data_IF_851967700318
#
_entry.id   IF_851967700318
#
_cell.length_a   1.000
_cell.length_b   1.000
_cell.length_c   1.000
_cell.angle_alpha   90.00
_cell.angle_beta   90.00
_cell.angle_gamma   90.00
#
_symmetry.space_group_name_H-M   'P 1'
#
loop_
_entity.id
_entity.type
_entity.pdbx_description
1 polymer ?
#
# COMPACT_ATOMS: atom_id res chain seq x y z
N UNK A 1 43.08 -30.72 27.33
CA UNK A 1 42.82 -29.67 27.57
C UNK A 1 41.57 -29.02 26.84
N UNK A 2 40.49 -29.35 26.47
CA UNK A 2 38.98 -28.99 25.43
C UNK A 2 38.87 -27.74 25.72
N UNK A 3 39.28 -26.72 24.99
CA UNK A 3 38.82 -25.27 24.89
C UNK A 3 37.14 -25.26 23.71
N UNK A 4 36.46 -25.79 24.61
CA UNK A 4 34.87 -25.64 23.77
C UNK A 4 34.86 -23.84 23.73
N UNK A 5 34.66 -23.11 22.42
CA UNK A 5 34.58 -22.24 22.00
C UNK A 5 32.78 -22.36 21.94
N UNK A 6 32.37 -21.30 22.61
CA UNK A 6 31.21 -20.94 22.42
C UNK A 6 31.18 -19.78 21.59
N UNK A 7 30.60 -19.84 20.22
CA UNK A 7 30.15 -19.23 18.78
C UNK A 7 28.66 -18.75 19.38
N UNK A 8 28.36 -17.85 20.06
CA UNK A 8 27.27 -17.20 20.38
C UNK A 8 27.01 -16.36 18.86
N UNK A 9 25.89 -17.35 17.80
CA UNK A 9 25.78 -16.84 17.03
C UNK A 9 24.79 -15.36 17.51
N UNK A 10 25.25 -13.69 17.42
CA UNK A 10 24.60 -13.01 17.41
C UNK A 10 23.17 -12.38 16.36
N UNK A 11 22.55 -12.94 16.57
CA UNK A 11 20.84 -13.26 15.55
C UNK A 11 21.02 -11.29 15.57
N UNK A 12 21.23 -10.90 14.49
CA UNK A 12 20.79 -9.13 14.38
C UNK A 12 19.27 -9.13 13.87
N UNK A 13 18.61 -9.31 14.70
CA UNK A 13 17.20 -9.22 14.30
C UNK A 13 17.10 -7.59 14.05
N UNK A 14 16.79 -7.46 12.77
CA UNK A 14 16.95 -6.62 11.71
C UNK A 14 15.65 -5.98 12.24
N UNK A 15 15.16 -5.24 13.10
CA UNK A 15 13.94 -4.38 12.98
C UNK A 15 13.78 -3.62 12.29
N UNK A 16 13.54 -4.15 10.75
CA UNK A 16 13.01 -3.17 9.89
C UNK A 16 12.12 -2.10 10.62
N UNK A 17 11.98 -1.16 11.22
CA UNK A 17 11.21 -0.29 11.64
C UNK A 17 10.37 0.68 10.14
N UNK A 18 9.47 -0.50 9.73
CA UNK A 18 8.63 -0.36 9.12
C UNK A 18 8.10 1.22 8.57
N UNK A 19 8.14 1.22 7.56
CA UNK A 19 7.35 2.72 7.10
C UNK A 19 5.98 2.59 6.85
N UNK A 20 5.39 3.14 8.12
CA UNK A 20 3.82 2.80 7.90
C UNK A 20 2.96 2.03 7.30
N UNK A 21 3.62 0.86 6.49
CA UNK A 21 2.60 0.50 5.28
C UNK A 21 2.99 -1.17 6.23
N UNK A 22 1.89 -1.83 5.91
CA UNK A 22 1.55 -2.93 6.45
C UNK A 22 0.51 -3.78 4.93
N UNK A 23 1.66 -4.80 4.23
CA UNK A 23 0.86 -5.66 2.72
C UNK A 23 1.01 -6.81 3.70
N UNK A 24 0.27 -7.51 3.50
CA UNK A 24 0.01 -8.87 3.56
C UNK A 24 -1.00 -9.53 1.99
N UNK A 25 -0.01 -10.42 1.72
CA UNK A 25 -0.53 -11.19 0.81
C UNK A 25 -0.80 -12.53 0.90
N UNK A 26 -1.51 -13.05 0.48
CA UNK A 26 -2.48 -14.22 0.90
C UNK A 26 -1.95 -15.63 -0.58
N UNK A 27 -1.81 -14.89 -1.44
CA UNK A 27 -1.32 -15.96 -2.61
C UNK A 27 -0.53 -15.15 -3.24
N UNK A 28 0.84 -15.68 -2.90
CA UNK A 28 2.06 -15.21 -3.86
C UNK A 28 2.30 -15.92 -5.54
N UNK A 29 1.42 -17.32 -4.80
CA UNK A 29 1.62 -17.47 -6.59
C UNK A 29 1.34 -17.06 -7.45
N UNK A 30 -0.50 -16.47 -7.38
CA UNK A 30 -1.38 -16.16 -8.41
C UNK A 30 -1.12 -14.87 -8.28
N UNK A 31 -0.22 -14.00 -7.38
CA UNK A 31 0.51 -12.59 -7.42
C UNK A 31 1.31 -12.62 -8.68
N UNK A 32 2.44 -13.75 -8.50
CA UNK A 32 3.45 -13.96 -9.68
C UNK A 32 2.79 -13.91 -11.43
N UNK A 33 1.18 -14.49 -11.26
CA UNK A 33 0.79 -14.43 -12.38
C UNK A 33 0.48 -13.19 -13.39
N UNK A 34 0.36 -12.57 -12.18
CA UNK A 34 -0.74 -11.49 -13.00
C UNK A 34 0.02 -10.29 -13.96
N UNK A 35 -0.81 -10.15 -14.86
CA UNK A 35 -0.34 -9.15 -16.00
C UNK A 35 -0.24 -8.33 -16.04
N UNK A 36 -1.32 -7.61 -15.31
CA UNK A 36 -2.00 -5.97 -15.08
C UNK A 36 -2.74 -5.88 -14.28
N UNK A 37 -2.57 -4.30 -13.60
CA UNK A 37 -3.32 -3.93 -12.38
C UNK A 37 -4.33 -2.75 -12.54
N UNK A 38 -5.63 -2.56 -12.31
CA UNK A 38 -6.47 -1.46 -12.12
C UNK A 38 -6.76 -1.21 -10.71
N UNK A 39 -6.71 0.19 -10.41
CA UNK A 39 -6.91 0.57 -9.51
C UNK A 39 -8.43 1.39 -9.83
N UNK A 40 -9.37 1.26 -8.74
CA UNK A 40 -10.43 1.94 -8.39
C UNK A 40 -10.29 3.09 -8.03
N UNK A 41 -11.01 3.99 -8.36
CA UNK A 41 -11.15 5.21 -7.35
C UNK A 41 -11.20 4.91 -6.07
N UNK A 42 -10.70 5.55 -5.25
CA UNK A 42 -10.87 4.97 -3.76
C UNK A 42 -12.11 5.61 -3.00
N UNK A 43 -12.57 4.79 -1.69
CA UNK A 43 -13.34 5.53 -1.55
C UNK A 43 -12.55 6.10 -0.21
N UNK A 44 -13.78 7.66 -0.09
CA UNK A 44 -13.19 8.27 0.88
C UNK A 44 -14.55 9.64 1.40
N UNK A 45 -14.62 10.28 2.38
CA UNK A 45 -14.83 11.48 3.01
C UNK A 45 -15.30 12.66 1.86
N UNK A 46 -14.23 12.94 1.38
CA UNK A 46 -13.54 13.62 0.26
C UNK A 46 -13.38 13.02 -1.18
N UNK A 47 -14.16 12.99 -2.12
CA UNK A 47 -13.58 12.09 -3.64
C UNK A 47 -12.66 12.35 -4.40
N UNK A 48 -12.19 13.87 -3.89
CA UNK A 48 -11.27 14.32 -4.92
C UNK A 48 -10.09 13.92 -3.79
N UNK A 49 -9.32 13.85 -2.55
CA UNK A 49 -8.65 12.88 -2.20
C UNK A 49 -8.41 11.64 -2.24
N UNK A 50 -9.75 10.48 -2.57
CA UNK A 50 -9.50 9.20 -3.07
C UNK A 50 -9.08 9.54 -4.92
N UNK A 51 -9.28 10.11 -5.55
CA UNK A 51 -8.97 10.56 -6.57
C UNK A 51 -7.54 10.79 -6.85
N UNK A 52 -6.95 11.78 -6.23
CA UNK A 52 -5.48 12.19 -6.08
C UNK A 52 -5.01 10.55 -5.75
N UNK A 53 -5.26 10.03 -4.65
CA UNK A 53 -4.30 8.83 -4.24
C UNK A 53 -4.22 7.97 -4.87
N UNK A 54 -5.32 7.46 -5.57
CA UNK A 54 -5.69 6.84 -6.96
C UNK A 54 -4.73 7.62 -8.03
N UNK A 55 -4.44 8.41 -9.10
CA UNK A 55 -3.83 9.02 -9.94
C UNK A 55 -2.12 8.85 -9.23
N UNK A 56 -1.63 9.39 -7.83
CA UNK A 56 -0.52 9.34 -7.95
C UNK A 56 -0.09 7.90 -7.58
N UNK A 57 -1.02 6.70 -6.97
CA UNK A 57 -0.75 5.22 -7.20
C UNK A 57 -0.25 4.90 -8.56
N UNK A 58 -1.24 5.04 -9.31
CA UNK A 58 -1.23 4.76 -10.19
C UNK A 58 0.58 4.98 -11.15
N UNK A 59 0.56 6.57 -11.05
CA UNK A 59 2.11 7.23 -11.69
C UNK A 59 2.96 6.17 -11.24
N UNK A 60 2.59 6.17 -9.38
CA UNK A 60 3.82 5.28 -8.93
C UNK A 60 4.48 4.10 -8.94
N UNK A 61 3.27 3.60 -9.79
CA UNK A 61 3.06 2.03 -10.17
C UNK A 61 3.95 2.47 -11.15
N UNK A 62 3.43 2.71 -12.34
CA UNK A 62 3.83 3.01 -13.67
C UNK A 62 5.55 3.39 -13.59
N UNK A 63 6.24 4.26 -12.98
CA UNK A 63 6.93 4.69 -12.64
C UNK A 63 8.34 3.28 -12.20
N UNK A 64 7.50 2.51 -11.46
CA UNK A 64 8.22 0.76 -10.96
C UNK A 64 8.00 -0.07 -12.10
N UNK A 65 7.89 0.48 -12.82
CA UNK A 65 7.15 -0.63 -14.19
C UNK A 65 6.19 -1.84 -14.24
N UNK A 66 5.13 -1.22 -13.31
CA UNK A 66 3.99 -1.82 -13.13
C UNK A 66 2.76 -1.91 -14.34
N UNK A 67 2.63 -2.91 -15.19
CA UNK A 67 1.53 -2.79 -16.33
C UNK A 67 0.39 -2.09 -15.69
N UNK A 68 -0.44 -1.12 -16.03
CA UNK A 68 -1.71 -0.62 -15.78
C UNK A 68 -2.44 -0.57 -16.99
N UNK A 69 -3.70 -1.22 -16.79
CA UNK A 69 -4.82 -1.63 -17.70
C UNK A 69 -6.33 -1.08 -17.57
N UNK A 70 -6.92 -1.82 -18.38
CA UNK A 70 -8.65 -1.11 -18.24
C UNK A 70 -9.27 -2.36 -17.17
N UNK A 71 -10.21 -1.82 -16.25
CA UNK A 71 -10.91 -2.95 -15.56
C UNK A 71 -11.46 -3.74 -16.16
N UNK A 72 -11.58 -4.12 -17.47
CA UNK A 72 -12.37 -4.96 -18.03
C UNK A 72 -10.44 -5.94 -18.64
N UNK A 73 -9.80 -5.71 -18.54
CA UNK A 73 -8.23 -6.77 -19.31
C UNK A 73 -7.64 -6.66 -17.64
N UNK A 74 -8.07 -6.27 -16.37
CA UNK A 74 -6.79 -6.10 -15.71
C UNK A 74 -7.15 -7.89 -14.88
N UNK A 75 -6.16 -8.15 -14.53
CA UNK A 75 -6.25 -9.89 -13.64
C UNK A 75 -5.70 -9.36 -12.35
N UNK A 76 -5.23 -8.49 -11.95
CA UNK A 76 -6.04 -7.44 -10.39
C UNK A 76 -6.48 -6.24 -10.27
N UNK A 77 -7.62 -6.56 -9.54
CA UNK A 77 -8.48 -5.33 -9.10
C UNK A 77 -8.38 -5.00 -7.71
N UNK A 78 -7.69 -3.37 -7.84
CA UNK A 78 -7.46 -2.83 -6.29
C UNK A 78 -8.73 -1.94 -6.20
N UNK A 79 -9.27 -2.69 -5.08
CA UNK A 79 -10.50 -1.49 -4.18
C UNK A 79 -9.80 -1.15 -2.97
N UNK A 80 -10.16 0.08 -2.54
CA UNK A 80 -9.67 0.70 -1.32
C UNK A 80 -10.31 1.97 -0.80
N UNK A 81 -10.01 2.28 0.12
CA UNK A 81 -10.25 3.61 1.10
C UNK A 81 -9.93 3.91 1.62
N UNK A 82 -9.82 5.33 2.14
CA UNK A 82 -9.24 6.77 2.96
C UNK A 82 -9.92 6.85 4.13
N UNK A 83 -9.29 6.97 5.32
CA UNK A 83 -9.84 7.33 6.22
C UNK A 83 -9.46 8.72 6.73
N UNK A 84 -10.40 9.19 6.96
CA UNK A 84 -10.01 10.91 7.34
C UNK A 84 -10.39 11.56 8.49
N UNK A 85 -9.71 12.33 9.44
CA UNK A 85 -9.95 12.80 10.74
C UNK A 85 -9.84 14.38 10.39
N UNK A 86 -10.98 14.68 11.32
CA UNK A 86 -11.21 16.00 11.34
C UNK A 86 -10.40 16.78 12.24
N UNK A 87 -9.76 17.57 12.73
CA UNK A 87 -8.65 18.53 13.30
C UNK A 87 -8.99 19.66 13.53
N UNK A 88 -8.97 20.22 14.83
CA UNK A 88 -8.90 21.63 15.27
C UNK A 88 -10.71 21.45 15.80
N UNK A 89 -11.13 23.27 16.10
CA UNK A 89 -12.65 23.39 16.07
C UNK A 89 -12.66 24.67 15.62
N UNK A 90 -13.77 25.21 15.43
CA UNK A 90 -14.34 25.87 14.90
C UNK A 90 -13.95 26.60 13.33
N UNK A 91 -13.80 27.45 13.20
CA UNK A 91 -12.83 28.10 11.95
C UNK A 91 -11.74 27.38 11.63
N UNK A 92 -11.31 27.03 12.26
CA UNK A 92 -9.65 26.51 12.15
C UNK A 92 -9.54 24.71 11.68
N UNK A 93 -10.65 24.11 11.52
CA UNK A 93 -10.88 22.78 11.06
C UNK A 93 -10.12 22.47 9.64
N UNK A 94 -9.20 21.58 9.81
CA UNK A 94 -8.30 20.72 9.10
C UNK A 94 -8.77 19.30 8.85
N UNK A 95 -9.17 18.59 7.58
CA UNK A 95 -9.27 17.20 7.30
C UNK A 95 -7.54 16.96 7.30
N UNK A 96 -7.35 15.53 7.77
CA UNK A 96 -5.98 15.20 7.68
C UNK A 96 -6.51 13.31 7.20
N UNK A 97 -5.76 12.78 6.17
CA UNK A 97 -6.05 11.51 5.94
C UNK A 97 -4.79 10.37 7.36
N UNK A 98 -5.74 9.63 8.13
CA UNK A 98 -4.97 9.29 9.11
C UNK A 98 -4.31 7.51 8.58
N UNK A 99 -5.53 6.86 7.32
CA UNK A 99 -4.85 5.76 7.07
C UNK A 99 -5.30 5.30 5.23
N UNK A 100 -4.83 4.91 4.49
CA UNK A 100 -5.05 4.33 3.61
C UNK A 100 -5.40 3.04 3.17
N UNK A 101 -6.28 2.55 2.99
CA UNK A 101 -6.51 0.40 2.47
C UNK A 101 -6.65 0.11 1.11
N UNK A 102 -5.90 -0.91 1.24
CA UNK A 102 -6.33 -1.34 -0.39
C UNK A 102 -6.47 -2.96 -0.66
N UNK A 103 -7.53 -3.48 -1.17
CA UNK A 103 -7.40 -4.97 -1.82
C UNK A 103 -7.56 -5.41 -2.96
N UNK A 104 -6.31 -5.97 -2.87
CA UNK A 104 -6.28 -6.58 -4.29
C UNK A 104 -6.70 -8.25 -4.67
N UNK A 105 -7.62 -8.40 -6.28
CA UNK A 105 -8.83 -9.34 -6.45
C UNK A 105 -8.27 -9.91 -7.73
N UNK A 106 -8.13 -11.15 -7.22
CA UNK A 106 -8.13 -11.56 -9.01
C UNK A 106 -9.61 -11.83 -9.79
N UNK A 107 -9.73 -11.85 -10.92
CA UNK A 107 -10.87 -11.46 -12.24
C UNK A 107 -11.98 -12.76 -11.27
N UNK A 108 -11.71 -13.88 -10.53
CA UNK A 108 -12.21 -14.51 -9.90
C UNK A 108 -13.13 -13.85 -8.31
N UNK A 109 -12.53 -12.56 -8.34
CA UNK A 109 -13.28 -12.28 -6.85
C UNK A 109 -12.55 -12.45 -6.01
N UNK A 110 -11.11 -13.33 -5.36
CA UNK A 110 -10.48 -14.12 -4.80
C UNK A 110 -9.42 -13.09 -4.32
N UNK A 111 -8.98 -12.82 -3.00
CA UNK A 111 -8.10 -11.96 -2.58
C UNK A 111 -7.26 -12.34 -2.74
N UNK A 112 -5.76 -11.61 -3.15
CA UNK A 112 -4.51 -11.76 -3.56
C UNK A 112 -3.87 -10.89 -2.57
N UNK A 113 -4.59 -9.82 -2.33
CA UNK A 113 -3.10 -8.79 -0.86
C UNK A 113 -4.35 -7.85 -0.63
N UNK A 114 -3.89 -8.08 0.59
CA UNK A 114 -4.65 -6.60 1.47
C UNK A 114 -3.05 -6.00 1.65
N UNK A 115 -3.61 -4.18 1.99
CA UNK A 115 -2.49 -3.34 2.21
C UNK A 115 -3.21 -2.88 3.07
N UNK A 116 -2.47 -1.50 3.98
CA UNK A 116 -2.66 -0.48 4.69
C UNK A 116 -1.35 0.10 4.60
N UNK A 117 -1.90 1.56 4.54
CA UNK A 117 -0.57 2.33 4.83
C UNK A 117 -1.20 3.76 6.50
N UNK A 118 -0.61 3.05 7.44
CA UNK A 118 -0.85 4.53 8.37
C UNK A 118 0.04 5.53 7.98
N UNK A 119 -0.72 6.92 8.55
CA UNK A 119 -0.03 8.26 8.00
C UNK A 119 0.10 9.25 9.54
N UNK A 120 1.27 8.21 9.67
CA UNK A 120 2.19 8.68 11.37
C UNK A 120 2.78 9.73 10.78
N UNK A 121 3.66 9.82 9.38
CA UNK A 121 4.49 11.49 9.41
C UNK A 121 3.43 12.35 8.66
N UNK A 122 2.38 12.63 8.92
CA UNK A 122 1.39 13.61 8.50
C UNK A 122 1.26 13.93 7.02
N UNK A 123 1.69 12.94 5.92
CA UNK A 123 1.83 12.80 4.78
C UNK A 123 0.91 13.72 4.00
N UNK A 124 0.90 14.84 2.93
CA UNK A 124 -0.52 15.30 2.23
C UNK A 124 -0.82 14.00 1.78
N UNK A 125 -1.88 14.12 0.92
CA UNK A 125 -2.43 13.01 -0.28
C UNK A 125 -1.64 12.04 -1.05
N UNK A 126 -0.27 12.94 -1.89
CA UNK A 126 0.29 13.06 -2.75
C UNK A 126 1.47 11.84 -2.46
N UNK A 127 2.36 12.98 -1.16
CA UNK A 127 3.23 12.52 -0.47
C UNK A 127 2.86 10.66 -0.05
N UNK A 128 1.68 10.45 0.85
CA UNK A 128 1.36 9.12 1.52
C UNK A 128 1.28 8.20 0.22
N UNK A 129 0.32 9.08 -0.82
CA UNK A 129 0.34 8.12 -1.58
C UNK A 129 1.55 7.50 -2.86
N UNK A 130 2.43 8.17 -2.73
CA UNK A 130 3.83 8.12 -3.61
C UNK A 130 4.50 6.82 -2.49
N UNK A 131 4.61 6.98 -1.35
CA UNK A 131 5.46 6.08 -0.31
C UNK A 131 4.77 4.77 -0.18
N UNK A 132 3.19 4.96 -0.20
CA UNK A 132 2.18 3.19 -0.43
C UNK A 132 2.21 2.98 -1.64
N UNK A 133 2.32 3.49 -3.17
CA UNK A 133 2.76 3.04 -4.23
C UNK A 133 4.15 2.07 -3.92
N UNK A 134 5.09 2.82 -3.71
CA UNK A 134 6.08 2.64 -3.62
C UNK A 134 6.64 1.03 -3.09
N UNK A 135 5.88 0.69 -1.90
CA UNK A 135 5.65 -0.29 -1.42
C UNK A 135 4.89 -1.08 -1.70
N UNK A 136 3.95 -0.99 -2.45
CA UNK A 136 2.99 -1.84 -2.94
C UNK A 136 3.83 -2.31 -4.45
N UNK A 137 4.64 -1.58 -5.02
CA UNK A 137 5.46 -1.97 -6.47
C UNK A 137 6.21 -3.20 -5.74
N UNK A 138 6.97 -2.94 -4.90
CA UNK A 138 7.68 -4.27 -4.19
C UNK A 138 6.96 -5.63 -4.38
N UNK A 139 5.61 -5.97 -3.62
CA UNK A 139 5.21 -6.99 -3.56
C UNK A 139 4.34 -7.40 -4.71
N UNK A 140 4.32 -6.28 -5.82
CA UNK A 140 3.83 -6.95 -7.44
C UNK A 140 4.93 -7.21 -8.31
N UNK A 141 6.34 -7.17 -7.32
CA UNK A 141 7.66 -7.89 -8.47
C UNK A 141 8.16 -8.77 -7.52
#
# INVERSE_FOLDING_TARGET
MNKVYWLIGLLAISAFAGCGSDIVTTDRLKMLEYKCVYITPLESDDPHVGQVIKDVLEKELMRKQIELCDPNTATVLFTGSTFMTVRGSGAATSQSIESVSLVGKDTDGEMLLSASYDNKERYSASQLAKQFGSALAKELK
#
